data_IF_043626494872
#
_entry.id   IF_043626494872
#
_cell.length_a   1.000
_cell.length_b   1.000
_cell.length_c   1.000
_cell.angle_alpha   90.00
_cell.angle_beta   90.00
_cell.angle_gamma   90.00
#
_symmetry.space_group_name_H-M   'P 1'
#
loop_
_entity.id
_entity.type
_entity.pdbx_description
1 polymer ?
#
# COMPACT_ATOMS: atom_id res chain seq x y z
N UNK A 1 10.27 -8.96 4.84
CA UNK A 1 8.96 -9.16 4.87
C UNK A 1 7.93 -9.31 6.02
N UNK A 2 7.14 -9.34 6.25
CA UNK A 2 6.60 -9.00 7.77
C UNK A 2 5.65 -10.38 8.09
N UNK A 3 5.78 -11.59 7.08
CA UNK A 3 4.80 -12.82 7.97
C UNK A 3 3.38 -12.63 7.50
N UNK A 4 2.81 -13.78 8.08
CA UNK A 4 1.04 -13.21 7.66
C UNK A 4 0.69 -12.29 8.25
N UNK A 5 -0.19 -11.18 7.84
CA UNK A 5 -0.90 -10.23 8.04
C UNK A 5 -2.34 -10.97 9.04
N UNK A 6 -2.67 -10.07 9.95
CA UNK A 6 -3.36 -10.91 10.87
C UNK A 6 -4.71 -9.47 11.19
N UNK A 7 -4.39 -8.01 10.80
CA UNK A 7 -4.84 -7.30 11.26
C UNK A 7 -4.55 -5.64 10.17
N UNK A 8 -5.48 -5.41 9.41
CA UNK A 8 -5.63 -4.16 8.43
C UNK A 8 -6.35 -2.84 9.18
N UNK A 9 -5.09 -2.05 9.53
CA UNK A 9 -6.47 -0.52 9.75
C UNK A 9 -6.36 0.58 8.36
N UNK A 10 -7.62 0.41 8.03
CA UNK A 10 -7.50 1.02 6.56
C UNK A 10 -8.48 2.65 7.21
N UNK A 11 -7.87 3.31 5.83
CA UNK A 11 -8.83 4.98 5.78
C UNK A 11 -10.45 4.46 5.49
N UNK A 12 -10.62 5.85 5.70
CA UNK A 12 -12.28 6.01 5.41
C UNK A 12 -12.57 6.69 3.69
N UNK A 13 -13.56 6.47 3.46
CA UNK A 13 -13.72 6.84 1.82
C UNK A 13 -14.09 8.47 2.17
N UNK A 14 -13.27 9.14 1.15
CA UNK A 14 -13.25 10.37 1.44
C UNK A 14 -12.21 10.98 1.97
N UNK A 15 -11.38 10.36 2.47
CA UNK A 15 -10.09 10.99 2.93
C UNK A 15 -9.09 11.68 2.27
N UNK A 16 -8.29 12.39 2.32
CA UNK A 16 -7.13 13.20 1.43
C UNK A 16 -5.63 12.03 2.07
N UNK A 17 -5.54 12.13 1.08
CA UNK A 17 -3.61 11.07 1.45
C UNK A 17 -2.96 12.21 0.71
N UNK A 18 -2.07 12.28 2.12
CA UNK A 18 -0.68 13.31 1.07
C UNK A 18 0.66 12.34 0.91
N UNK A 19 1.34 12.59 -0.26
CA UNK A 19 2.61 11.46 -0.37
C UNK A 19 3.36 11.52 0.75
N UNK A 20 3.82 10.47 1.31
CA UNK A 20 4.73 10.24 2.27
C UNK A 20 4.49 10.22 3.78
N UNK A 21 2.56 10.28 3.70
CA UNK A 21 2.53 10.24 4.91
C UNK A 21 2.05 8.96 5.17
N UNK A 22 1.48 8.44 6.30
CA UNK A 22 0.77 7.07 6.90
C UNK A 22 -0.84 7.35 6.41
N UNK A 23 -1.32 6.44 5.40
CA UNK A 23 -2.76 6.25 5.36
C UNK A 23 -3.06 4.79 6.10
N UNK A 24 -2.70 3.34 6.08
CA UNK A 24 -2.77 2.81 6.32
C UNK A 24 -2.08 2.13 7.63
N UNK A 25 -2.48 1.20 8.04
CA UNK A 25 -1.17 0.36 9.18
C UNK A 25 -1.06 -1.19 8.87
N UNK A 26 -0.09 -2.09 9.17
CA UNK A 26 -0.74 -3.57 8.37
C UNK A 26 -0.31 -4.16 9.78
N UNK A 27 -0.88 -5.54 10.12
CA UNK A 27 -0.04 -5.91 11.58
C UNK A 27 0.00 -7.60 11.19
N UNK A 28 1.21 -7.52 12.00
CA UNK A 28 1.44 -9.39 11.66
C UNK A 28 1.61 -10.35 13.01
N UNK A 29 1.74 -10.92 13.51
CA UNK A 29 2.71 -11.75 14.89
C UNK A 29 3.61 -11.24 15.55
N UNK A 30 4.42 -10.33 14.61
CA UNK A 30 5.42 -9.95 14.84
C UNK A 30 6.00 -8.14 14.74
N UNK A 31 5.05 -7.50 13.94
CA UNK A 31 5.65 -6.47 13.96
C UNK A 31 4.12 -5.76 13.38
N UNK A 32 4.15 -4.03 13.83
CA UNK A 32 2.46 -3.21 13.01
C UNK A 32 3.62 -2.49 12.16
N UNK A 33 3.20 -2.00 10.92
CA UNK A 33 4.08 -1.23 10.33
C UNK A 33 2.93 0.00 9.37
N UNK A 34 3.40 0.73 9.43
CA UNK A 34 2.57 2.09 9.13
C UNK A 34 3.02 1.93 7.44
N UNK A 35 2.18 2.11 6.32
CA UNK A 35 2.03 2.04 4.99
C UNK A 35 1.92 3.59 4.89
N UNK A 36 2.88 4.58 4.09
CA UNK A 36 3.17 5.74 3.88
C UNK A 36 2.17 5.85 2.29
N UNK A 37 1.47 6.53 1.77
CA UNK A 37 1.14 6.63 0.71
C UNK A 37 1.84 7.24 -0.61
N UNK A 38 1.75 6.84 -1.82
CA UNK A 38 2.91 6.52 -2.81
C UNK A 38 2.69 7.53 -3.58
N UNK A 39 1.23 8.30 -3.56
CA UNK A 39 0.97 9.88 -4.30
C UNK A 39 0.38 10.47 -3.58
N UNK A 40 -0.64 11.49 -3.34
CA UNK A 40 -1.78 12.16 -2.91
C UNK A 40 -2.87 12.28 -3.36
N UNK A 41 -4.12 12.12 -3.08
CA UNK A 41 -5.09 12.04 -3.56
C UNK A 41 -6.43 11.89 -2.62
N UNK A 42 -7.62 11.53 -3.19
CA UNK A 42 -8.83 11.19 -2.19
C UNK A 42 -9.56 9.77 -2.34
N UNK A 43 -9.42 9.42 -1.54
CA UNK A 43 -9.79 7.74 -1.03
C UNK A 43 -11.28 7.81 -1.55
N UNK A 44 -11.49 6.78 -3.10
CA UNK A 44 -12.66 6.32 -3.83
C UNK A 44 -13.26 5.28 -2.98
N UNK A 45 -12.60 4.13 -2.35
CA UNK A 45 -13.02 3.04 -2.47
C UNK A 45 -11.56 2.79 -1.35
N UNK A 46 -12.52 1.60 -0.27
CA UNK A 46 -11.75 0.81 0.52
C UNK A 46 -11.86 -0.34 0.58
N UNK A 47 -11.01 -1.47 0.76
CA UNK A 47 -11.48 -2.66 0.83
C UNK A 47 -11.71 -3.53 2.20
N UNK A 48 -12.98 -2.98 2.18
CA UNK A 48 -13.52 -3.49 3.16
C UNK A 48 -13.31 -5.26 3.81
N UNK A 49 -13.19 -5.68 2.91
CA UNK A 49 -13.14 -7.51 3.33
C UNK A 49 -11.31 -7.70 3.76
N UNK A 50 -10.54 -6.76 3.97
CA UNK A 50 -9.89 -6.74 4.87
C UNK A 50 -9.89 -6.66 6.26
N UNK A 51 -11.10 -6.22 6.98
CA UNK A 51 -11.54 -6.06 8.07
C UNK A 51 -11.80 -8.03 8.79
N UNK A 52 -11.87 -8.98 7.53
CA UNK A 52 -12.38 -10.29 8.36
C UNK A 52 -11.23 -10.84 7.61
N UNK A 53 -11.25 -10.42 6.38
CA UNK A 53 -9.92 -11.41 5.83
C UNK A 53 -8.80 -10.35 5.66
N UNK A 54 -7.44 -10.52 6.32
CA UNK A 54 -6.26 -9.38 6.18
C UNK A 54 -5.36 -10.04 5.58
N UNK A 55 -5.61 -11.75 5.58
CA UNK A 55 -4.68 -12.59 5.08
C UNK A 55 -4.74 -12.69 3.48
N UNK A 56 -5.71 -11.88 3.29
CA UNK A 56 -5.25 -11.58 1.41
C UNK A 56 -4.46 -11.08 1.06
N UNK A 57 -3.89 -10.55 1.69
CA UNK A 57 -2.45 -9.14 1.43
C UNK A 57 -1.66 -9.90 1.03
N UNK A 58 -1.96 -10.96 2.01
CA UNK A 58 -0.90 -12.10 1.69
C UNK A 58 -1.15 -13.40 0.69
N UNK A 59 -1.96 -13.56 0.39
CA UNK A 59 -2.31 -14.68 -0.65
C UNK A 59 -2.58 -14.27 -2.14
N UNK A 60 -3.20 -12.56 -2.29
CA UNK A 60 -3.66 -12.41 -3.54
C UNK A 60 -2.83 -10.63 -3.43
N UNK A 61 -1.61 -10.40 -3.33
CA UNK A 61 -1.53 -8.64 -2.81
C UNK A 61 -1.82 -8.35 -4.19
N UNK A 62 -1.93 -8.15 -5.47
CA UNK A 62 -1.88 -7.06 -6.51
C UNK A 62 -3.90 -7.34 -6.84
N UNK A 63 -4.33 -8.43 -6.46
CA UNK A 63 -5.73 -8.75 -6.47
C UNK A 63 -6.76 -8.55 -5.56
N UNK A 64 -6.83 -9.46 -5.15
CA UNK A 64 -7.97 -9.51 -3.96
C UNK A 64 -7.12 -8.46 -2.71
N UNK A 65 -6.18 -8.68 -2.53
CA UNK A 65 -5.19 -7.91 -1.69
C UNK A 65 -5.30 -6.38 -1.67
N UNK A 66 -5.83 -5.80 -2.49
CA UNK A 66 -6.01 -4.24 -2.48
C UNK A 66 -6.31 -3.67 -1.43
N UNK A 67 -5.90 -2.15 -1.17
CA UNK A 67 -5.66 -1.22 0.11
C UNK A 67 -7.26 -0.31 -0.24
N UNK A 68 -6.86 0.61 -0.87
CA UNK A 68 -7.94 1.66 -1.66
C UNK A 68 -7.66 1.87 -3.05
N UNK A 69 -8.40 2.39 -3.34
CA UNK A 69 -8.72 3.03 -4.62
C UNK A 69 -8.75 4.63 -4.58
N UNK A 70 -7.44 5.45 -5.25
CA UNK A 70 -7.89 6.64 -5.14
C UNK A 70 -7.90 7.33 -6.14
N UNK A 71 -8.29 8.91 -6.12
CA UNK A 71 -8.73 9.96 -6.96
C UNK A 71 -7.47 10.39 -7.01
N UNK A 72 -6.41 10.39 -8.03
CA UNK A 72 -4.88 11.11 -7.97
C UNK A 72 -5.29 12.73 -8.30
N UNK A 73 -4.54 13.33 -7.59
CA UNK A 73 -4.45 14.97 -7.24
C UNK A 73 -3.29 15.61 -8.04
N UNK A 74 -1.86 14.92 -7.92
CA UNK A 74 -1.19 15.09 -9.20
C UNK A 74 -0.51 14.11 -9.89
N UNK A 75 -1.03 14.19 -10.88
CA UNK A 75 -0.38 12.81 -12.02
C UNK A 75 0.86 13.21 -12.41
N UNK A 76 1.33 14.27 -11.80
CA UNK A 76 3.33 14.27 -12.23
C UNK A 76 4.05 13.23 -10.78
N UNK A 77 3.36 12.77 -9.63
CA UNK A 77 4.05 11.77 -8.77
C UNK A 77 4.07 10.48 -9.05
N UNK A 78 3.70 10.08 -10.36
CA UNK A 78 3.49 8.62 -10.81
C UNK A 78 4.62 9.07 -11.66
N UNK A 79 5.38 9.87 -12.26
CA UNK A 79 6.48 9.97 -12.85
C UNK A 79 7.92 10.00 -11.73
N UNK A 80 7.40 9.94 -10.47
CA UNK A 80 8.57 9.50 -9.54
C UNK A 80 8.70 8.15 -8.96
N UNK A 81 7.59 7.51 -9.39
CA UNK A 81 7.70 6.27 -9.36
C UNK A 81 8.95 5.25 -9.77
N UNK A 82 9.11 3.67 -9.13
CA UNK A 82 10.01 3.69 -9.95
C UNK A 82 9.39 2.50 -11.02
N UNK A 83 9.77 1.97 -12.24
CA UNK A 83 9.15 1.34 -13.32
C UNK A 83 9.06 -0.71 -12.46
N UNK A 84 8.09 -1.28 -13.05
CA UNK A 84 9.04 -2.44 -12.27
C UNK A 84 9.86 -3.11 -12.57
N UNK A 85 10.61 -2.77 -13.42
CA UNK A 85 12.04 -3.25 -13.76
C UNK A 85 13.04 -2.78 -12.82
N UNK A 86 12.38 -1.45 -12.76
CA UNK A 86 13.72 -0.53 -11.83
C UNK A 86 13.03 -1.39 -10.57
N UNK A 87 12.38 -1.58 -9.95
CA UNK A 87 11.69 -2.16 -8.74
C UNK A 87 12.35 -3.34 -8.51
N UNK A 88 12.01 -4.52 -9.41
CA UNK A 88 12.64 -5.96 -9.48
C UNK A 88 14.20 -5.34 -9.16
N UNK A 89 15.03 -4.74 -10.00
CA UNK A 89 16.49 -4.85 -10.18
C UNK A 89 16.67 -4.22 -8.00
N UNK A 90 16.14 -3.05 -7.62
CA UNK A 90 15.77 -2.91 -6.16
C UNK A 90 15.72 -3.68 -5.18
N UNK A 91 14.74 -4.55 -5.47
CA UNK A 91 14.57 -6.07 -4.35
C UNK A 91 15.47 -6.76 -4.66
N UNK A 92 16.01 -7.13 -5.51
CA UNK A 92 17.35 -7.82 -5.81
C UNK A 92 18.72 -7.58 -4.89
N UNK A 93 18.53 -6.27 -5.05
CA UNK A 93 19.89 -5.96 -4.11
C UNK A 93 21.00 -5.70 -5.05
N UNK A 94 19.95 -5.14 -6.59
CA UNK A 94 21.12 -5.20 -7.81
C UNK A 94 21.41 -3.58 -8.04
N UNK A 95 20.55 -2.94 -7.13
CA UNK A 95 20.76 -1.19 -7.53
C UNK A 95 21.57 -1.26 -6.45
N UNK A 96 22.66 -1.07 -5.89
CA UNK A 96 24.18 0.11 -5.66
C UNK A 96 25.33 -0.64 -6.57
N UNK A 97 25.74 0.10 -7.25
CA UNK A 97 27.18 0.09 -7.95
C UNK A 97 27.16 1.27 -8.50
#
# INVERSE_FOLDING_TARGET
>A
ALGTIIYVELPEVGDELTRGDSFAAVESGKASVELPAPISGHVLKVNQELEDAPDLINQDTYGKGWIVVLAIKDAAELDELMSKPDYDLFVAGAAEG
#
